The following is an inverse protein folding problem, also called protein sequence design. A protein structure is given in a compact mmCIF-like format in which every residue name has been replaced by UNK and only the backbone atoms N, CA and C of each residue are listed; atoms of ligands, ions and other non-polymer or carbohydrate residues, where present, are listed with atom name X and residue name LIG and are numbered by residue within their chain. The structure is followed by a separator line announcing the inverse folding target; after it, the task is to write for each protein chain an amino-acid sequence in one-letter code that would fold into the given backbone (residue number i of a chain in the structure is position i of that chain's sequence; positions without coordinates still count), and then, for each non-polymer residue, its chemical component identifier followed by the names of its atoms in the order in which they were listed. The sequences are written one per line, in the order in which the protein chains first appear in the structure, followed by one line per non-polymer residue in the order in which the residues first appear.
data_IF_654268301515
#
_entry.id   IF_654268301515
#
_cell.length_a   1.000
_cell.length_b   1.000
_cell.length_c   1.000
_cell.angle_alpha   90.00
_cell.angle_beta   90.00
_cell.angle_gamma   90.00
#
_symmetry.space_group_name_H-M   'P 1'
#
loop_
_entity.id
_entity.type
_entity.pdbx_description
1 polymer ?
#
# COMPACT_ATOMS: atom_id res chain seq x y z
N UNK A 1 21.58 16.70 -36.84
CA UNK A 1 21.15 17.54 -36.02
C UNK A 1 19.86 16.40 -34.92
N UNK A 2 20.12 16.49 -34.04
CA UNK A 2 19.24 15.39 -33.39
C UNK A 2 17.89 16.83 -32.84
N UNK A 3 16.63 16.01 -33.60
CA UNK A 3 15.74 16.86 -33.38
C UNK A 3 14.73 17.19 -31.95
N UNK A 4 15.33 18.21 -31.57
CA UNK A 4 15.69 18.73 -30.03
C UNK A 4 14.02 18.66 -29.57
N UNK A 5 13.01 18.63 -30.38
CA UNK A 5 11.50 18.42 -30.36
C UNK A 5 10.80 17.77 -30.15
N UNK A 6 11.01 16.50 -29.46
CA UNK A 6 10.43 14.93 -29.14
C UNK A 6 10.52 15.22 -27.59
N UNK A 7 9.52 14.54 -27.15
CA UNK A 7 9.51 13.47 -25.89
C UNK A 7 10.50 12.80 -25.68
N UNK A 8 11.03 12.70 -24.67
CA UNK A 8 11.81 11.50 -24.38
C UNK A 8 11.55 10.39 -23.79
N UNK A 9 11.88 9.37 -24.08
CA UNK A 9 10.95 7.76 -24.07
C UNK A 9 11.00 7.21 -22.55
N UNK A 10 12.20 7.09 -22.24
CA UNK A 10 12.55 6.36 -21.31
C UNK A 10 11.97 7.24 -19.66
N UNK A 11 10.82 7.15 -19.38
CA UNK A 11 9.94 7.93 -18.94
C UNK A 11 9.27 6.57 -18.12
N UNK A 12 9.15 6.41 -16.61
CA UNK A 12 8.20 4.91 -15.78
C UNK A 12 6.75 5.26 -16.28
N UNK A 13 6.24 4.77 -16.15
CA UNK A 13 4.22 4.34 -16.62
C UNK A 13 3.93 4.50 -14.95
N UNK A 14 2.18 5.08 -15.22
CA UNK A 14 1.78 5.15 -13.85
C UNK A 14 1.27 4.78 -12.83
N UNK A 15 1.46 3.41 -13.06
CA UNK A 15 1.50 2.09 -12.24
C UNK A 15 3.19 2.00 -11.53
N UNK A 16 3.68 1.76 -12.53
CA UNK A 16 5.17 2.37 -11.93
C UNK A 16 5.41 3.33 -10.92
N UNK A 17 5.34 4.29 -11.19
CA UNK A 17 5.53 5.56 -10.25
C UNK A 17 4.28 5.48 -8.98
N UNK A 18 3.31 5.17 -9.39
CA UNK A 18 2.54 4.78 -8.08
C UNK A 18 2.77 3.94 -6.56
N UNK A 19 3.64 2.65 -7.19
CA UNK A 19 3.76 1.42 -7.13
C UNK A 19 5.46 1.91 -6.56
N UNK A 20 6.45 2.65 -7.22
CA UNK A 20 7.52 3.06 -6.59
C UNK A 20 7.00 4.21 -5.12
N UNK A 21 6.67 5.02 -5.05
CA UNK A 21 5.93 6.28 -4.21
C UNK A 21 5.65 5.04 -3.16
N UNK A 22 5.03 3.94 -3.19
CA UNK A 22 4.41 3.11 -2.02
C UNK A 22 5.53 1.86 -1.19
N UNK A 23 7.02 1.88 -2.35
CA UNK A 23 7.64 1.63 -2.09
C UNK A 23 8.43 2.09 -1.27
N UNK A 24 8.70 3.76 -1.37
CA UNK A 24 9.18 4.62 -0.97
C UNK A 24 8.99 4.98 0.32
N UNK A 25 7.30 4.38 0.59
CA UNK A 25 6.83 4.78 1.90
C UNK A 25 6.81 3.67 2.96
N UNK A 26 7.18 2.90 2.52
CA UNK A 26 8.09 1.58 2.91
C UNK A 26 9.13 1.61 3.40
N UNK A 27 9.89 2.09 3.35
CA UNK A 27 11.54 2.96 3.44
C UNK A 27 11.03 3.72 5.23
N UNK A 28 10.29 4.19 5.00
CA UNK A 28 9.82 4.80 6.38
C UNK A 28 9.14 4.03 7.56
N UNK A 29 8.82 2.62 7.53
CA UNK A 29 8.86 1.34 8.40
C UNK A 29 9.84 1.10 9.36
N UNK A 30 9.37 1.33 10.68
CA UNK A 30 10.69 0.83 11.37
C UNK A 30 10.21 -0.43 12.09
N UNK A 31 9.45 -1.25 11.18
CA UNK A 31 9.56 -3.01 11.08
C UNK A 31 10.71 -3.63 10.85
N UNK A 32 11.22 -4.46 11.79
CA UNK A 32 12.15 -5.10 11.73
C UNK A 32 12.29 -6.14 10.22
N UNK A 33 10.50 -6.34 10.37
CA UNK A 33 10.56 -8.13 9.57
C UNK A 33 9.82 -7.75 8.44
N UNK A 34 9.36 -6.64 8.27
CA UNK A 34 8.29 -6.34 7.02
C UNK A 34 7.85 -4.98 7.04
N UNK A 35 8.52 -4.15 6.30
CA UNK A 35 7.92 -2.73 5.67
C UNK A 35 6.69 -2.99 4.59
N UNK A 36 6.06 -2.02 4.76
CA UNK A 36 4.59 -2.27 3.78
C UNK A 36 4.72 -0.58 3.34
N UNK A 37 3.98 -0.50 2.37
CA UNK A 37 3.61 1.10 2.07
C UNK A 37 2.62 0.88 1.05
N UNK A 38 1.82 1.54 0.96
CA UNK A 38 0.50 2.27 0.15
C UNK A 38 0.74 3.48 -0.10
N UNK A 39 0.09 4.16 -1.59
CA UNK A 39 -0.36 5.07 -2.14
C UNK A 39 -1.66 5.33 -2.58
N UNK A 40 -2.59 6.17 -2.20
CA UNK A 40 -4.03 6.02 -2.83
C UNK A 40 -3.42 7.24 -3.87
N UNK A 41 -4.62 6.95 -5.21
CA UNK A 41 -4.40 7.92 -6.32
C UNK A 41 -5.60 7.84 -6.50
N UNK A 42 -6.18 9.40 -6.93
CA UNK A 42 -7.49 9.53 -7.33
C UNK A 42 -7.80 9.74 -8.60
N UNK A 43 -8.70 10.55 -9.14
CA UNK A 43 -9.15 10.89 -10.30
C UNK A 43 -7.90 11.81 -10.97
N UNK A 44 -7.61 11.68 -12.71
CA UNK A 44 -6.53 12.26 -12.77
C UNK A 44 -5.13 11.79 -12.72
N UNK A 45 -4.84 10.40 -11.83
CA UNK A 45 -3.51 10.29 -11.52
C UNK A 45 -3.14 10.91 -10.37
N UNK A 46 -4.06 11.63 -9.42
CA UNK A 46 -3.50 12.36 -8.36
C UNK A 46 -3.03 11.89 -7.05
N UNK A 47 -1.85 11.60 -6.76
CA UNK A 47 -1.88 10.90 -5.23
C UNK A 47 -2.22 11.54 -3.88
N UNK A 48 -3.64 11.02 -3.71
CA UNK A 48 -4.33 11.58 -2.80
C UNK A 48 -3.54 11.37 -1.08
N UNK A 49 -3.06 10.11 -0.96
CA UNK A 49 -2.35 10.20 0.30
C UNK A 49 -1.27 8.85 0.58
N UNK A 50 -0.61 8.60 1.52
CA UNK A 50 0.25 7.78 1.45
C UNK A 50 0.52 7.28 2.87
N UNK A 51 0.78 5.88 2.92
CA UNK A 51 0.91 5.58 4.90
C UNK A 51 2.25 4.40 4.11
N UNK A 52 2.63 3.63 5.72
CA UNK A 52 3.67 2.99 5.53
C UNK A 52 3.25 2.16 7.37
N UNK A 53 3.53 0.50 7.25
CA UNK A 53 3.23 0.18 8.54
C UNK A 53 4.01 0.52 9.85
N UNK A 54 3.16 0.93 10.94
CA UNK A 54 4.02 1.01 11.88
C UNK A 54 3.44 1.43 13.44
N UNK A 55 3.90 1.28 14.46
CA UNK A 55 3.27 1.97 16.13
C UNK A 55 1.80 3.10 15.62
N UNK A 56 1.12 2.85 16.60
CA UNK A 56 0.28 3.88 16.49
C UNK A 56 0.87 5.09 16.80
N UNK A 57 -0.06 6.22 16.68
CA UNK A 57 0.62 7.51 17.02
C UNK A 57 0.27 7.53 18.35
N UNK A 58 1.57 8.07 19.05
CA UNK A 58 1.71 8.29 20.21
C UNK A 58 2.93 6.64 20.79
N UNK A 59 2.66 5.67 20.25
CA UNK A 59 3.34 4.79 21.06
C UNK A 59 5.00 4.85 20.28
N UNK A 60 5.40 4.88 21.60
CA UNK A 60 7.42 5.22 21.85
C UNK A 60 7.66 3.37 21.02
N UNK A 61 8.23 3.91 19.86
CA UNK A 61 8.86 2.88 19.04
C UNK A 61 9.83 1.55 19.74
N UNK A 62 10.57 2.19 20.56
CA UNK A 62 11.56 1.75 21.46
C UNK A 62 10.86 0.81 22.56
N UNK A 63 9.69 0.82 22.82
CA UNK A 63 9.45 -0.15 23.70
C UNK A 63 8.10 -0.68 22.75
N UNK A 64 7.81 -0.42 21.49
CA UNK A 64 6.68 -1.36 21.30
C UNK A 64 7.13 -2.66 20.63
N UNK A 65 6.03 -3.80 20.83
CA UNK A 65 6.70 -4.82 20.87
C UNK A 65 6.64 -5.19 19.47
N UNK A 66 8.19 -5.47 18.39
CA UNK A 66 8.67 -5.57 17.74
C UNK A 66 8.47 -7.06 16.88
N UNK A 67 8.41 -7.82 18.11
CA UNK A 67 8.41 -9.65 17.60
C UNK A 67 7.14 -10.09 17.33
N UNK A 68 7.82 -11.48 15.80
CA UNK A 68 6.38 -11.89 15.11
C UNK A 68 6.09 -13.23 16.09
N UNK A 69 6.66 -13.95 17.14
CA UNK A 69 6.95 -15.08 17.85
C UNK A 69 6.89 -14.62 19.14
N UNK A 70 6.44 -15.32 19.77
CA UNK A 70 5.80 -15.38 21.51
C UNK A 70 4.13 -15.22 21.68
N UNK A 71 3.92 -15.14 23.07
CA UNK A 71 2.69 -14.69 23.18
C UNK A 71 1.89 -13.15 22.12
N UNK A 72 0.85 -14.01 22.14
CA UNK A 72 0.12 -12.77 21.28
C UNK A 72 0.45 -10.81 21.59
N UNK A 73 -0.11 -10.78 22.83
CA UNK A 73 0.30 -9.45 23.58
C UNK A 73 1.76 -9.57 23.57
N UNK A 74 2.62 -10.12 23.22
CA UNK A 74 4.43 -9.75 23.34
C UNK A 74 4.30 -9.45 21.79
N UNK A 75 3.67 -9.61 21.25
CA UNK A 75 4.11 -9.17 19.44
C UNK A 75 3.47 -8.05 18.75
N UNK A 76 3.91 -7.50 17.55
CA UNK A 76 3.51 -6.64 17.20
C UNK A 76 1.95 -6.65 16.45
N UNK A 77 1.34 -8.25 16.43
CA UNK A 77 0.74 -8.23 15.79
C UNK A 77 -1.35 -7.72 16.25
N UNK A 78 -1.35 -7.13 17.49
CA UNK A 78 -2.33 -6.69 18.01
C UNK A 78 -2.37 -5.09 17.76
N UNK A 79 -1.14 -4.87 17.92
CA UNK A 79 -0.86 -2.97 17.68
C UNK A 79 -0.34 -2.60 16.37
N UNK A 80 0.38 -3.05 15.73
CA UNK A 80 0.65 -2.47 14.24
C UNK A 80 -0.23 -2.16 13.41
N UNK A 81 -0.41 -0.60 13.07
CA UNK A 81 -1.08 -0.08 12.18
C UNK A 81 -0.47 -0.63 10.64
N UNK A 82 -1.65 -0.87 9.82
CA UNK A 82 -1.00 -1.53 8.37
C UNK A 82 -0.79 -0.20 7.44
N UNK A 83 0.18 -0.37 6.88
CA UNK A 83 0.15 0.85 5.24
C UNK A 83 -0.99 1.46 4.72
N UNK A 84 -1.85 0.16 4.35
CA UNK A 84 -3.14 0.61 4.06
C UNK A 84 -4.44 1.49 4.67
N UNK A 85 -4.45 1.38 6.13
CA UNK A 85 -4.86 2.19 7.15
C UNK A 85 -4.02 3.43 7.63
N UNK A 86 -3.31 3.39 7.23
CA UNK A 86 -2.15 4.66 7.39
C UNK A 86 -2.58 5.62 6.51
N UNK A 87 -2.57 5.26 4.95
CA UNK A 87 -2.91 5.68 4.08
C UNK A 87 -4.17 6.17 3.98
N UNK A 88 -4.99 5.51 4.49
CA UNK A 88 -6.76 6.31 4.25
C UNK A 88 -7.12 7.12 5.36
N UNK A 89 -6.45 7.17 6.52
CA UNK A 89 -6.41 8.21 7.82
C UNK A 89 -5.40 8.72 7.08
N UNK A 90 -4.11 9.11 6.88
CA UNK A 90 -3.63 10.20 6.36
C UNK A 90 -4.07 11.00 5.81
N UNK A 91 -5.34 11.12 4.78
CA UNK A 91 -6.00 11.66 4.15
C UNK A 91 -7.00 12.68 4.80
N UNK A 92 -6.60 13.75 4.26
CA UNK A 92 -7.55 14.94 5.05
C UNK A 92 -8.55 15.92 4.35
N UNK A 93 -8.46 15.31 3.03
CA UNK A 93 -9.45 15.85 2.00
C UNK A 93 -11.09 15.33 2.13
N UNK A 94 -12.04 15.19 1.15
CA UNK A 94 -12.74 14.81 1.46
C UNK A 94 -12.87 13.26 1.06
N UNK A 95 -14.33 12.84 1.66
CA UNK A 95 -14.54 11.33 1.71
C UNK A 95 -14.41 10.96 0.03
N UNK A 96 -15.71 12.05 -0.62
CA UNK A 96 -15.72 11.79 -1.86
C UNK A 96 -14.11 11.61 -3.14
N UNK A 97 -13.15 12.24 -2.20
CA UNK A 97 -12.32 11.76 -3.92
C UNK A 97 -11.81 10.42 -3.20
N UNK A 98 -11.98 9.34 -2.44
CA UNK A 98 -11.75 8.65 -2.20
C UNK A 98 -12.53 7.45 -2.59
N UNK A 99 -14.46 7.83 -3.19
CA UNK A 99 -15.02 7.20 -4.04
C UNK A 99 -14.58 7.13 -5.50
N UNK A 100 -14.51 5.73 -6.06
CA UNK A 100 -13.56 5.41 -6.88
C UNK A 100 -11.92 5.05 -7.11
N UNK A 101 -11.26 5.68 -5.89
CA UNK A 101 -9.87 5.93 -6.19
C UNK A 101 -8.96 4.28 -6.17
N UNK A 102 -8.23 4.69 -6.67
CA UNK A 102 -7.11 3.32 -6.31
C UNK A 102 -6.14 2.69 -5.51
N UNK A 103 -5.64 2.03 -4.65
CA UNK A 103 -4.67 2.14 -3.98
C UNK A 103 -3.61 1.02 -4.44
N UNK A 104 -2.60 1.24 -3.73
CA UNK A 104 -1.60 0.64 -4.77
C UNK A 104 -0.39 0.22 -3.41
N UNK A 105 -0.32 -0.79 -3.53
CA UNK A 105 0.12 -1.56 -2.11
C UNK A 105 1.23 -2.89 -2.28
N UNK A 106 2.79 -2.93 -1.66
CA UNK A 106 3.20 -3.77 -1.77
C UNK A 106 3.18 -5.17 -1.29
N UNK A 107 2.18 -5.42 -0.75
CA UNK A 107 1.69 -6.57 -0.39
C UNK A 107 0.21 -6.86 0.07
N UNK A 108 -0.76 -7.67 -0.91
CA UNK A 108 -1.74 -7.70 -0.59
C UNK A 108 -2.73 -7.50 0.44
N UNK A 109 -3.76 -6.38 0.57
CA UNK A 109 -4.30 -6.48 2.14
C UNK A 109 -4.90 -7.81 2.91
N UNK A 110 -4.44 -7.58 3.49
CA UNK A 110 -5.53 -8.89 4.79
C UNK A 110 -6.82 -8.32 4.98
N UNK A 111 -7.65 -9.20 5.35
CA UNK A 111 -9.32 -9.09 5.39
C UNK A 111 -9.58 -7.33 6.55
N UNK A 112 -8.72 -6.80 7.28
CA UNK A 112 -8.93 -6.19 8.21
C UNK A 112 -8.67 -4.49 7.49
N UNK A 113 -8.06 -4.99 5.94
CA UNK A 113 -7.43 -3.64 5.49
C UNK A 113 -8.54 -3.55 4.40
N UNK A 114 -8.78 -4.89 4.10
CA UNK A 114 -9.96 -4.90 3.19
C UNK A 114 -11.21 -4.63 3.53
N UNK A 115 -11.88 -4.49 4.78
CA UNK A 115 -12.90 -3.55 4.96
C UNK A 115 -12.79 -2.20 5.28
N UNK A 116 -11.28 -1.83 5.86
CA UNK A 116 -11.48 -0.59 5.53
C UNK A 116 -11.11 0.24 4.00
N UNK A 117 -10.54 -0.25 2.83
CA UNK A 117 -11.02 -0.24 1.69
C UNK A 117 -12.37 -0.02 0.97
N UNK A 118 -13.19 -1.40 1.23
CA UNK A 118 -14.28 -0.96 0.81
C UNK A 118 -14.98 0.01 1.63
N UNK A 119 -14.93 0.18 2.92
CA UNK A 119 -15.29 1.08 3.81
C UNK A 119 -15.16 2.75 3.48
N UNK A 120 -13.82 3.01 2.90
CA UNK A 120 -13.79 4.16 1.86
C UNK A 120 -14.09 4.59 0.76
N UNK A 121 -14.66 3.46 -0.33
CA UNK A 121 -15.11 3.53 -1.28
C UNK A 121 -13.59 3.52 -2.30
N UNK A 122 -13.12 3.08 -2.20
CA UNK A 122 -12.03 2.52 -2.99
C UNK A 122 -12.37 1.34 -3.63
N UNK A 123 -12.32 1.28 -5.41
CA UNK A 123 -12.50 0.32 -5.98
C UNK A 123 -11.83 -0.48 -7.11
N UNK A 124 -10.66 -0.11 -6.45
CA UNK A 124 -9.07 -1.06 -7.32
C UNK A 124 -8.06 -0.99 -6.07
N UNK A 125 -7.69 -2.08 -6.19
CA UNK A 125 -6.28 -2.83 -5.69
C UNK A 125 -5.32 -2.87 -6.18
N UNK A 126 -4.20 -2.43 -6.19
CA UNK A 126 -2.99 -3.00 -6.76
C UNK A 126 -1.59 -3.22 -6.10
N UNK A 127 -1.68 -4.22 -6.21
CA UNK A 127 -0.43 -5.34 -5.17
C UNK A 127 0.77 -5.53 -6.28
N UNK A 128 1.83 -5.57 -5.46
CA UNK A 128 3.14 -6.35 -5.91
C UNK A 128 3.29 -7.48 -5.85
N UNK A 129 2.83 -8.05 -4.39
CA UNK A 129 3.19 -9.36 -3.49
C UNK A 129 2.07 -9.92 -3.43
N UNK A 130 1.44 -11.21 -3.43
CA UNK A 130 0.81 -11.91 -2.47
C UNK A 130 0.83 -12.96 -1.59
N UNK A 131 2.33 -13.00 -0.76
CA UNK A 131 3.06 -14.22 -0.50
C UNK A 131 2.15 -14.93 0.41
N UNK A 132 1.06 -14.47 0.95
CA UNK A 132 0.30 -14.36 1.90
C UNK A 132 -0.95 -15.10 1.28
N UNK A 133 -1.10 -15.97 0.18
CA UNK A 133 -2.29 -15.54 -0.76
C UNK A 133 -3.43 -16.75 0.18
N UNK A 134 -2.53 -17.93 0.34
CA UNK A 134 -3.35 -19.25 1.27
C UNK A 134 -3.67 -18.80 2.57
N UNK A 135 -3.24 -17.72 3.26
CA UNK A 135 -3.50 -17.27 4.38
C UNK A 135 -5.32 -17.47 4.74
N UNK A 136 -5.83 -17.52 5.84
CA UNK A 136 -7.32 -17.11 5.65
C UNK A 136 -7.48 -16.00 5.86
N UNK A 137 -6.78 -14.83 5.84
CA UNK A 137 -6.44 -13.23 6.03
C UNK A 137 -6.69 -13.52 4.91
N UNK A 138 -6.10 -13.96 4.10
CA UNK A 138 -5.91 -13.41 2.30
C UNK A 138 -7.45 -14.23 1.59
N UNK A 139 -7.53 -15.05 2.36
CA UNK A 139 -8.62 -15.65 1.28
C UNK A 139 -10.27 -15.07 1.71
N UNK A 140 -10.15 -14.58 2.85
CA UNK A 140 -11.19 -13.87 3.64
C UNK A 140 -11.47 -12.35 3.06
N UNK A 141 -10.10 -11.60 2.94
CA UNK A 141 -9.90 -10.81 1.84
C UNK A 141 -10.09 -10.49 0.25
N UNK A 142 -10.40 -11.66 -0.26
CA UNK A 142 -10.55 -11.27 -2.09
C UNK A 142 -11.90 -11.89 -1.27
N UNK A 143 -12.87 -12.63 -0.89
CA UNK A 143 -13.89 -12.92 -0.50
C UNK A 143 -15.06 -11.67 -0.29
N UNK A 144 -14.21 -10.47 0.36
CA UNK A 144 -14.84 -9.27 0.86
C UNK A 144 -14.72 -8.56 -0.16
N UNK A 145 -13.51 -8.33 -1.32
CA UNK A 145 -13.30 -7.32 -2.38
C UNK A 145 -14.46 -7.76 -2.92
N UNK A 146 -14.60 -9.29 -3.84
CA UNK A 146 -15.33 -9.65 -4.49
C UNK A 146 -16.64 -9.36 -4.01
N UNK A 147 -17.31 -9.67 -3.24
CA UNK A 147 -18.41 -9.16 -2.74
C UNK A 147 -19.11 -8.01 -2.97
N UNK A 148 -18.01 -7.23 -2.71
CA UNK A 148 -18.38 -5.74 -2.56
C UNK A 148 -17.55 -4.73 -4.03
N UNK A 149 -17.30 -5.91 -5.08
CA UNK A 149 -17.12 -5.39 -6.38
C UNK A 149 -15.66 -4.44 -6.15
N UNK A 150 -14.85 -4.40 -5.30
CA UNK A 150 -13.67 -3.72 -5.63
C UNK A 150 -12.95 -4.77 -6.49
N UNK A 151 -12.58 -4.08 -7.41
CA UNK A 151 -11.76 -4.87 -8.05
C UNK A 151 -9.53 -5.19 -7.50
N UNK A 152 -9.36 -6.34 -8.03
CA UNK A 152 -8.02 -5.98 -7.53
C UNK A 152 -7.03 -6.89 -8.21
N UNK A 153 -5.30 -6.60 -8.63
CA UNK A 153 -5.07 -6.54 -9.95
C UNK A 153 -3.07 -6.89 -9.45
N UNK A 154 -2.35 -7.74 -9.49
CA UNK A 154 -0.99 -7.86 -9.48
C UNK A 154 -0.29 -7.27 -10.50
N UNK A 155 0.49 -6.22 -10.14
CA UNK A 155 1.02 -5.07 -10.80
C UNK A 155 1.97 -6.12 -11.91
N UNK A 156 2.21 -5.75 -13.18
CA UNK A 156 3.08 -6.29 -14.27
C UNK A 156 4.22 -6.10 -14.31
N UNK A 157 5.35 -5.95 -13.80
CA UNK A 157 6.93 -5.40 -13.50
C UNK A 157 7.63 -6.18 -14.47
N UNK A 158 8.12 -5.32 -15.15
CA UNK A 158 9.88 -6.83 -15.42
C UNK A 158 10.52 -7.52 -14.26
N UNK A 159 11.11 -8.65 -14.62
CA UNK A 159 11.28 -9.20 -13.25
C UNK A 159 12.92 -8.29 -13.33
N UNK A 160 13.25 -8.11 -11.73
CA UNK A 160 14.02 -6.94 -10.93
C UNK A 160 13.92 -5.66 -11.30
N UNK A 161 12.98 -5.74 -12.29
CA UNK A 161 12.86 -3.81 -12.18
C UNK A 161 13.14 -2.74 -11.01
N UNK A 162 14.32 -2.16 -11.43
CA UNK A 162 14.98 -1.01 -10.17
C UNK A 162 14.61 0.02 -10.71
N UNK A 163 14.07 0.64 -9.72
CA UNK A 163 13.70 2.58 -9.84
C UNK A 163 15.09 3.45 -8.55
N UNK A 164 16.08 3.60 -9.25
CA UNK A 164 16.93 4.59 -8.70
C UNK A 164 16.61 6.19 -8.57
N UNK A 165 17.15 6.61 -7.49
CA UNK A 165 17.12 8.25 -7.29
C UNK A 165 17.97 8.39 -6.09
N UNK A 166 18.91 9.22 -7.16
CA UNK A 166 20.17 10.03 -6.46
C UNK A 166 19.38 11.32 -6.14
N UNK A 167 19.85 11.33 -4.23
CA UNK A 167 20.10 12.65 -3.38
C UNK A 167 20.62 13.55 -3.67
#
# INVERSE_FOLDING_TARGET
MENKNVKRKNYIGWDEYFMAIAKLSAMRSKDPSTQVGACIVGEGNRILSIGYNGAPNGFNDDIFPWAREGENLNTKYPYVCHAEMNAILNYRGSRKDLEGAKIYVDLFPCNECAKMIIQSGIKEVIYLSDKYANSENNIASRKLLDACKVSYKKINLPENKKIEIEL
#
